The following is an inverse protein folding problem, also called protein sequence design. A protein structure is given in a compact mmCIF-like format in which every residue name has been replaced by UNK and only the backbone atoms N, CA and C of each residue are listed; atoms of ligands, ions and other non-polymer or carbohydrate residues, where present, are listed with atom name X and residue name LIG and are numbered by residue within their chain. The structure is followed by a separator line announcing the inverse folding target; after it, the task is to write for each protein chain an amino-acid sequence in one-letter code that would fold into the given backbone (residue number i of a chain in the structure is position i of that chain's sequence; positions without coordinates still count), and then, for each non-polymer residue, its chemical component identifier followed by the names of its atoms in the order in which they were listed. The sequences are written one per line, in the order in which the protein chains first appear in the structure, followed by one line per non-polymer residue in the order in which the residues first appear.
data_IF_947038732516
#
_entry.id   IF_947038732516
#
_cell.length_a   1.000
_cell.length_b   1.000
_cell.length_c   1.000
_cell.angle_alpha   90.00
_cell.angle_beta   90.00
_cell.angle_gamma   90.00
#
_symmetry.space_group_name_H-M   'P 1'
#
loop_
_entity.id
_entity.type
_entity.pdbx_description
1 polymer ?
#
# COMPACT_ATOMS: atom_id res chain seq x y z
N UNK A 1 -23.53 16.24 -5.68
CA UNK A 1 -22.37 16.91 -4.60
C UNK A 1 -21.19 16.01 -5.19
N UNK A 2 -20.17 17.35 -4.85
CA UNK A 2 -18.79 16.68 -5.31
C UNK A 2 -17.99 16.04 -4.28
N UNK A 3 -18.18 15.01 -4.79
CA UNK A 3 -17.11 14.15 -3.68
C UNK A 3 -15.91 14.53 -3.56
N UNK A 4 -15.47 14.57 -2.13
CA UNK A 4 -13.91 14.57 -2.07
C UNK A 4 -13.03 14.09 -2.89
N UNK A 5 -12.14 14.44 -3.69
CA UNK A 5 -10.77 13.72 -4.43
C UNK A 5 -9.62 13.10 -3.66
N UNK A 6 -9.30 11.79 -3.14
CA UNK A 6 -8.07 12.25 -2.75
C UNK A 6 -6.94 11.26 -3.54
N UNK A 7 -6.28 12.17 -4.37
CA UNK A 7 -5.23 11.85 -5.07
C UNK A 7 -4.25 10.90 -4.05
N UNK A 8 -3.40 9.89 -4.64
CA UNK A 8 -2.37 8.69 -3.97
C UNK A 8 -1.51 8.64 -4.45
N UNK A 9 -0.45 8.48 -4.30
CA UNK A 9 1.19 8.43 -4.96
C UNK A 9 1.74 7.61 -4.77
N UNK A 10 1.48 6.45 -4.81
CA UNK A 10 2.91 5.41 -4.16
C UNK A 10 4.42 5.53 -4.44
N UNK A 11 4.81 5.12 -4.01
CA UNK A 11 6.88 5.38 -4.24
C UNK A 11 7.65 4.57 -5.07
N UNK A 12 6.91 3.10 -5.06
CA UNK A 12 7.99 2.12 -5.69
C UNK A 12 7.05 1.34 -6.41
N UNK A 13 7.84 0.71 -7.88
CA UNK A 13 7.61 0.46 -9.46
C UNK A 13 7.72 -0.93 -8.86
N UNK A 14 7.92 -1.44 -8.01
CA UNK A 14 7.81 -3.31 -7.61
C UNK A 14 5.96 -3.36 -7.32
N UNK A 15 5.28 -2.26 -6.43
CA UNK A 15 4.09 -2.15 -6.12
C UNK A 15 3.54 -2.97 -7.67
N UNK A 16 3.79 -1.62 -9.38
CA UNK A 16 3.04 -1.76 -10.20
C UNK A 16 3.83 -3.30 -10.49
N UNK A 17 4.17 -4.20 -10.69
CA UNK A 17 4.77 -5.22 -10.88
C UNK A 17 4.06 -6.34 -10.65
N UNK A 18 3.97 -6.02 -9.14
CA UNK A 18 3.17 -7.10 -8.29
C UNK A 18 1.40 -6.84 -9.08
N UNK A 19 1.33 -5.46 -9.16
CA UNK A 19 -0.36 -5.02 -9.33
C UNK A 19 -0.70 -5.77 -11.06
N UNK A 20 0.66 -5.91 -12.10
CA UNK A 20 0.27 -6.51 -13.42
C UNK A 20 0.54 -7.96 -13.16
N UNK A 21 0.95 -8.34 -12.12
CA UNK A 21 0.77 -9.90 -12.36
C UNK A 21 2.22 -10.58 -12.84
N UNK A 22 3.27 -9.73 -13.11
CA UNK A 22 4.91 -10.15 -12.95
C UNK A 22 6.09 -10.30 -11.68
N UNK A 23 5.59 -10.64 -10.65
CA UNK A 23 5.54 -11.17 -9.42
C UNK A 23 4.58 -10.91 -8.45
N UNK A 24 4.72 -11.54 -7.34
CA UNK A 24 3.58 -11.75 -5.68
C UNK A 24 3.51 -10.17 -5.75
N UNK A 25 2.16 -9.48 -5.23
CA UNK A 25 2.39 -8.57 -4.29
C UNK A 25 2.96 -8.37 -3.65
N UNK A 26 3.30 -6.64 -3.62
CA UNK A 26 4.30 -5.96 -2.22
C UNK A 26 3.04 -6.29 -0.94
N UNK A 27 4.16 -6.45 0.34
CA UNK A 27 3.21 -6.66 1.09
C UNK A 27 3.49 -5.01 2.00
N UNK A 28 4.76 -4.30 1.55
CA UNK A 28 4.03 -2.75 2.23
C UNK A 28 4.37 -2.01 1.15
N UNK A 29 3.66 -0.75 1.24
CA UNK A 29 3.88 0.43 0.33
C UNK A 29 3.85 1.44 0.44
N UNK A 30 4.73 2.83 0.87
CA UNK A 30 4.70 4.28 1.03
C UNK A 30 3.75 4.70 0.13
N UNK A 31 2.73 5.37 0.80
CA UNK A 31 1.05 6.40 0.11
C UNK A 31 1.43 7.74 0.53
N UNK A 32 1.62 8.75 -0.51
CA UNK A 32 1.80 9.95 -0.26
C UNK A 32 0.25 10.43 -0.98
N UNK A 33 -0.36 11.60 -0.03
CA UNK A 33 -1.53 11.73 0.09
C UNK A 33 -1.79 13.04 -0.15
N UNK A 34 -2.46 13.64 -1.41
CA UNK A 34 -3.17 14.79 -1.91
C UNK A 34 -4.60 15.21 -1.70
N UNK A 35 -4.95 16.38 -1.83
CA UNK A 35 -5.90 16.78 -1.84
C UNK A 35 -6.67 17.11 -3.69
N UNK A 36 -7.65 17.38 -3.93
CA UNK A 36 -8.00 17.98 -5.68
C UNK A 36 -7.24 18.77 -5.82
N UNK A 37 -6.28 19.50 -4.94
CA UNK A 37 -5.51 21.11 -5.30
C UNK A 37 -4.30 20.66 -5.78
N UNK A 38 -3.82 18.87 -5.37
CA UNK A 38 -2.15 18.57 -5.28
C UNK A 38 -1.38 19.10 -4.54
N UNK A 39 -2.31 19.50 -3.23
CA UNK A 39 -1.94 19.90 -1.82
C UNK A 39 -1.64 18.38 -1.14
N UNK A 40 -0.07 18.71 -0.41
CA UNK A 40 0.05 17.11 0.10
C UNK A 40 -1.05 17.42 1.34
N UNK A 41 -1.49 16.22 2.21
CA UNK A 41 -2.62 16.20 3.14
C UNK A 41 -2.09 15.26 3.93
N UNK A 42 -1.20 14.80 3.41
CA UNK A 42 -0.04 13.39 4.46
C UNK A 42 0.91 12.44 3.54
N UNK A 43 1.01 11.50 4.31
CA UNK A 43 1.32 10.26 4.09
C UNK A 43 1.44 9.19 5.05
N UNK A 44 1.63 8.46 4.56
CA UNK A 44 1.55 6.47 5.66
C UNK A 44 1.93 5.71 5.04
N UNK A 45 2.45 4.54 5.68
CA UNK A 45 2.89 3.44 4.88
C UNK A 45 1.52 2.40 4.85
N UNK A 46 1.20 1.56 3.75
CA UNK A 46 0.27 0.19 3.59
C UNK A 46 1.24 -0.51 3.59
N UNK A 47 0.70 -1.37 4.74
CA UNK A 47 0.94 -2.71 4.85
C UNK A 47 0.21 -3.88 4.77
N UNK A 48 0.34 -5.66 3.77
CA UNK A 48 -0.70 -6.28 4.25
C UNK A 48 -0.38 -7.20 5.32
N UNK A 49 -1.43 -8.40 5.43
CA UNK A 49 -0.76 -9.05 6.65
C UNK A 49 0.03 -10.17 6.45
N UNK A 50 0.76 -10.43 4.79
CA UNK A 50 1.53 -11.41 4.75
C UNK A 50 2.86 -10.39 5.10
N UNK A 51 3.15 -9.47 5.00
CA UNK A 51 4.31 -8.60 5.18
C UNK A 51 4.58 -8.74 7.24
N UNK A 52 3.90 -8.39 7.58
CA UNK A 52 3.75 -8.63 9.31
C UNK A 52 3.56 -9.68 9.68
N UNK A 53 3.27 -11.09 9.08
CA UNK A 53 3.22 -12.11 9.12
C UNK A 53 4.42 -12.54 9.39
N UNK A 54 5.37 -12.22 7.91
CA UNK A 54 6.99 -12.48 7.40
C UNK A 54 8.06 -11.83 8.22
N UNK A 55 7.67 -11.17 8.80
CA UNK A 55 8.76 -10.49 9.89
C UNK A 55 8.74 -10.96 11.72
N UNK A 56 7.31 -11.60 11.70
CA UNK A 56 7.11 -11.76 12.85
C UNK A 56 8.00 -12.63 13.99
N UNK A 57 8.24 -13.80 13.38
CA UNK A 57 9.31 -14.76 14.29
C UNK A 57 10.52 -14.10 14.78
N UNK A 58 11.28 -13.40 14.14
CA UNK A 58 11.61 -12.24 13.65
C UNK A 58 12.16 -11.78 15.08
N UNK A 59 10.67 -10.52 15.08
CA UNK A 59 10.88 -9.64 15.95
C UNK A 59 10.63 -10.43 17.57
N UNK A 60 9.89 -11.49 17.61
CA UNK A 60 9.41 -12.29 18.67
C UNK A 60 10.62 -12.29 19.82
N UNK A 61 12.05 -12.56 19.47
CA UNK A 61 13.00 -12.94 19.95
C UNK A 61 13.64 -11.71 20.17
N UNK A 62 13.27 -10.29 19.76
CA UNK A 62 13.38 -9.07 20.81
C UNK A 62 12.46 -8.07 21.47
N UNK A 63 12.48 -8.79 23.30
CA UNK A 63 12.12 -7.91 24.36
C UNK A 63 11.68 -6.55 23.77
N UNK A 64 12.64 -6.07 23.12
CA UNK A 64 11.93 -4.78 23.24
C UNK A 64 10.82 -4.08 22.02
N UNK A 65 10.70 -5.57 21.20
CA UNK A 65 9.61 -5.03 20.28
C UNK A 65 7.99 -5.88 20.84
N UNK A 66 8.55 -6.57 22.20
CA UNK A 66 7.07 -6.88 22.65
C UNK A 66 5.48 -6.05 22.74
N UNK A 67 5.66 -4.53 22.65
CA UNK A 67 4.29 -4.28 22.47
C UNK A 67 3.92 -4.48 20.68
N UNK A 68 4.64 -4.35 19.68
CA UNK A 68 4.55 -4.47 18.62
C UNK A 68 4.56 -5.74 18.41
N UNK A 69 4.76 -7.02 18.72
CA UNK A 69 4.93 -8.14 18.66
C UNK A 69 3.00 -8.67 19.20
N UNK A 70 2.62 -7.94 20.14
CA UNK A 70 1.29 -8.05 20.66
C UNK A 70 0.30 -7.82 19.52
N UNK A 71 0.65 -6.15 19.15
CA UNK A 71 -0.37 -5.52 18.11
C UNK A 71 -0.23 -6.60 16.51
N UNK A 72 0.59 -7.04 16.52
CA UNK A 72 1.01 -7.82 14.99
C UNK A 72 0.01 -8.91 15.25
N UNK A 73 -0.16 -9.67 16.61
CA UNK A 73 -0.53 -10.53 16.40
C UNK A 73 -1.67 -10.63 17.01
N UNK A 74 -2.53 -9.12 17.44
CA UNK A 74 -3.88 -9.00 17.54
C UNK A 74 -4.56 -8.74 16.39
N UNK A 75 -3.67 -8.21 15.60
CA UNK A 75 -3.87 -7.54 14.17
C UNK A 75 -4.17 -9.26 13.20
N UNK A 76 -3.13 -9.68 13.02
CA UNK A 76 -3.27 -11.14 12.31
C UNK A 76 -4.55 -12.17 12.51
N UNK A 77 -4.91 -11.74 13.94
CA UNK A 77 -5.98 -12.37 14.04
C UNK A 77 -7.36 -12.18 13.72
N UNK A 78 -7.72 -11.12 13.74
CA UNK A 78 -8.92 -10.00 12.41
C UNK A 78 -8.98 -10.20 11.14
N UNK A 79 -10.04 -9.34 10.97
CA UNK A 79 -10.20 -8.99 9.36
C UNK A 79 -10.55 -8.07 9.41
N UNK A 80 -9.85 -6.59 10.48
CA UNK A 80 -9.82 -5.07 10.34
C UNK A 80 -8.59 -4.22 9.90
N UNK A 81 -8.89 -2.95 9.57
CA UNK A 81 -7.65 -2.19 9.24
C UNK A 81 -7.11 -1.71 10.96
N UNK A 82 -6.08 -1.59 10.78
CA UNK A 82 -5.34 -1.30 12.43
C UNK A 82 -4.42 -0.39 12.13
N UNK A 83 -3.26 0.47 13.01
CA UNK A 83 -2.91 1.34 12.88
C UNK A 83 -1.73 1.01 13.70
N UNK A 84 -0.41 1.49 12.94
CA UNK A 84 0.72 1.64 14.11
C UNK A 84 1.33 2.92 14.12
N UNK A 85 1.44 3.56 15.59
CA UNK A 85 1.92 5.14 15.07
C UNK A 85 3.29 5.30 15.85
N UNK A 86 3.84 5.83 14.86
CA UNK A 86 5.55 6.35 15.15
C UNK A 86 5.46 7.67 15.74
N UNK A 87 5.79 7.82 17.12
CA UNK A 87 6.07 9.03 17.58
C UNK A 87 7.85 9.55 17.53
N UNK A 88 7.61 11.03 17.49
CA UNK A 88 8.85 11.74 18.04
C UNK A 88 8.72 12.18 19.65
N UNK A 89 9.95 12.11 20.07
CA UNK A 89 10.30 12.76 20.94
C UNK A 89 9.82 14.18 21.02
N UNK A 90 9.78 14.62 22.20
CA UNK A 90 8.72 16.51 22.57
C UNK A 90 9.83 17.19 21.88
N UNK A 91 11.05 16.41 23.06
CA UNK A 91 12.71 17.44 22.71
C UNK A 91 13.33 17.94 21.30
N UNK A 92 12.61 16.56 20.30
CA UNK A 92 13.44 16.48 19.24
C UNK A 92 13.37 17.65 18.49
N UNK A 93 14.92 18.16 18.33
CA UNK A 93 14.55 19.51 17.19
C UNK A 93 14.21 19.16 16.19
N UNK A 94 13.94 17.96 15.42
CA UNK A 94 13.17 17.77 14.23
C UNK A 94 11.85 17.47 14.20
N UNK A 95 11.55 17.25 15.59
CA UNK A 95 9.94 17.61 15.89
C UNK A 95 8.41 17.35 14.48
N UNK A 96 7.84 16.52 13.93
CA UNK A 96 7.41 16.37 13.34
C UNK A 96 5.93 15.70 13.83
N UNK A 97 4.73 16.53 13.19
CA UNK A 97 3.56 16.04 13.51
C UNK A 97 2.62 15.92 12.50
N UNK A 98 2.09 14.61 12.02
CA UNK A 98 1.24 14.21 10.84
C UNK A 98 0.15 15.78 10.82
N UNK A 99 -0.09 15.79 9.76
CA UNK A 99 -1.21 17.14 9.30
C UNK A 99 -2.48 16.52 9.82
N UNK A 100 -3.16 15.24 9.67
CA UNK A 100 -4.25 14.88 10.19
C UNK A 100 -4.65 14.53 11.41
N UNK A 101 -6.19 14.06 12.10
CA UNK A 101 -6.34 13.65 13.08
C UNK A 101 -5.63 12.44 13.30
N UNK A 102 -5.01 12.64 14.75
CA UNK A 102 -4.36 10.90 14.94
C UNK A 102 -4.10 10.61 16.64
N UNK A 103 -4.12 9.70 17.16
CA UNK A 103 -3.54 9.67 18.64
C UNK A 103 -3.02 10.25 19.31
N UNK A 104 -2.74 11.01 20.32
CA UNK A 104 -1.97 11.44 20.92
C UNK A 104 -1.05 10.24 22.08
N UNK A 105 0.45 10.59 22.16
CA UNK A 105 1.01 9.94 22.84
C UNK A 105 0.83 10.86 24.52
N UNK A 106 1.31 9.99 25.26
CA UNK A 106 1.33 10.38 26.93
C UNK A 106 1.41 11.68 26.99
N UNK A 107 2.59 11.92 26.21
CA UNK A 107 3.25 13.43 26.28
C UNK A 107 2.06 14.57 25.62
N UNK A 108 1.23 13.93 24.87
CA UNK A 108 0.25 14.78 23.85
C UNK A 108 0.91 15.28 22.68
N UNK A 109 1.96 14.70 22.17
CA UNK A 109 2.58 14.50 20.66
C UNK A 109 1.89 13.70 20.03
N UNK A 110 1.27 14.05 18.53
CA UNK A 110 0.67 13.25 17.73
C UNK A 110 1.91 12.59 17.23
N UNK A 111 1.55 11.11 16.26
CA UNK A 111 2.72 10.99 15.56
C UNK A 111 3.38 11.41 14.47
N UNK A 112 4.43 11.04 14.11
CA UNK A 112 5.25 11.77 12.86
C UNK A 112 4.53 10.78 12.12
N UNK A 113 4.17 9.28 12.19
CA UNK A 113 3.83 8.63 10.83
C UNK A 113 3.33 7.63 11.38
N UNK A 114 2.65 6.83 10.32
CA UNK A 114 2.07 5.91 10.34
C UNK A 114 1.60 5.10 9.75
N UNK A 115 1.63 3.57 10.23
CA UNK A 115 1.36 2.39 9.24
C UNK A 115 -0.94 1.93 9.14
N UNK A 116 -0.96 2.24 7.98
CA UNK A 116 -2.45 1.37 8.13
C UNK A 116 -1.72 -0.47 7.49
N UNK A 117 -2.60 -0.98 9.01
CA UNK A 117 -2.38 -2.33 8.17
C UNK A 117 -3.46 -2.60 8.01
N UNK A 118 -3.82 -3.14 6.67
CA UNK A 118 -4.98 -3.64 6.05
C UNK A 118 -4.67 -5.32 5.67
N UNK A 119 -6.07 -6.06 6.48
CA UNK A 119 -6.38 -7.00 5.96
C UNK A 119 -6.45 -7.91 5.16
N UNK A 120 -5.41 -8.10 3.82
CA UNK A 120 -5.88 -8.03 2.82
C UNK A 120 -3.50 -8.80 2.87
N UNK A 121 -3.51 -9.79 2.10
CA UNK A 121 -2.13 -10.44 2.29
C UNK A 121 -1.39 -9.53 1.71
N UNK A 122 -1.12 -8.89 0.40
CA UNK A 122 -0.77 -8.30 -0.39
C UNK A 122 -1.46 -6.73 -0.76
N UNK A 123 -1.13 -5.65 -1.27
CA UNK A 123 -1.32 -4.34 -1.72
C UNK A 123 -1.96 -4.42 -3.59
N UNK A 124 -2.96 -4.35 -3.40
CA UNK A 124 -3.15 -4.38 -5.06
C UNK A 124 -4.07 -2.83 -5.27
N UNK A 125 -4.64 -2.27 -6.16
CA UNK A 125 -5.26 -1.29 -6.57
C UNK A 125 -6.97 -1.14 -5.66
N UNK A 126 -7.28 -2.76 -5.22
CA UNK A 126 -8.42 -2.19 -4.27
C UNK A 126 -8.11 -2.33 -2.52
N UNK A 127 -6.87 -3.00 -2.37
CA UNK A 127 -6.23 -2.42 -1.16
C UNK A 127 -6.41 -1.08 -0.65
N UNK A 128 -5.47 -0.28 -1.58
CA UNK A 128 -5.48 1.29 -1.56
C UNK A 128 -6.59 1.61 -1.58
N UNK A 129 -7.68 2.11 -2.23
CA UNK A 129 -8.87 2.29 -2.43
C UNK A 129 -9.37 1.94 -1.07
N UNK A 130 -9.97 1.11 -0.68
CA UNK A 130 -10.23 0.42 0.41
C UNK A 130 -9.60 1.00 1.98
N UNK A 131 -7.84 1.31 2.36
CA UNK A 131 -7.55 1.62 2.86
C UNK A 131 -7.66 3.18 3.13
N UNK A 132 -7.60 3.77 2.08
CA UNK A 132 -7.50 5.54 2.33
C UNK A 132 -8.86 5.94 2.20
N UNK A 133 -10.20 4.92 1.50
CA UNK A 133 -11.64 5.49 2.09
C UNK A 133 -11.44 5.12 4.08
N UNK A 134 -10.56 4.30 4.72
CA UNK A 134 -10.92 3.96 5.70
C UNK A 134 -10.63 5.30 6.30
N UNK A 135 -8.96 5.57 6.60
CA UNK A 135 -8.16 6.13 6.52
C UNK A 135 -8.70 7.99 6.79
N UNK A 136 -9.25 8.02 4.89
CA UNK A 136 -9.86 9.56 5.23
C UNK A 136 -11.33 9.75 6.08
N UNK A 137 -11.99 8.52 6.33
CA UNK A 137 -12.94 8.76 7.56
C UNK A 137 -12.81 8.67 8.60
N UNK A 138 -11.86 8.32 8.83
CA UNK A 138 -11.25 8.02 10.61
C UNK A 138 -10.71 9.47 11.12
N UNK A 139 -9.38 9.65 9.72
CA UNK A 139 -8.38 10.16 10.09
C UNK A 139 -9.26 11.92 9.24
N UNK A 140 -9.62 11.89 8.28
CA UNK A 140 -9.76 13.58 7.65
C UNK A 140 -10.86 13.65 7.99
N UNK A 141 -11.74 12.76 8.56
CA UNK A 141 -13.35 13.60 8.66
C UNK A 141 -13.84 13.38 7.38
N UNK A 142 -13.47 12.58 6.33
CA UNK A 142 -14.14 12.74 4.72
C UNK A 142 -14.83 11.74 5.07
N UNK A 143 -16.38 11.41 4.63
CA UNK A 143 -17.14 10.06 4.74
C UNK A 143 -17.22 9.68 2.97
N UNK A 144 -17.33 10.74 1.93
CA UNK A 144 -17.37 10.00 0.94
C UNK A 144 -16.39 10.94 0.13
N UNK A 145 -15.10 10.09 -0.42
CA UNK A 145 -14.55 10.30 -1.28
C UNK A 145 -13.88 9.58 -2.90
N UNK A 146 -13.60 10.18 -3.64
CA UNK A 146 -13.09 9.22 -4.89
C UNK A 146 -11.60 9.02 -4.58
N UNK A 147 -11.09 7.78 -4.89
CA UNK A 147 -9.65 7.64 -4.17
C UNK A 147 -9.11 7.63 -6.06
N UNK A 148 -8.37 8.33 -6.22
CA UNK A 148 -7.14 8.36 -7.71
C UNK A 148 -5.54 8.36 -7.48
N UNK A 149 -5.46 7.19 -8.10
CA UNK A 149 -4.00 7.08 -7.80
C UNK A 149 -3.27 7.26 -9.11
N UNK A 150 -2.30 8.02 -8.58
CA UNK A 150 -1.51 8.87 -9.49
C UNK A 150 0.00 8.20 -9.67
N UNK A 151 0.85 8.58 -10.92
CA UNK A 151 2.12 7.71 -10.78
C UNK A 151 1.85 6.25 -11.70
N UNK A 152 0.63 6.42 -12.15
CA UNK A 152 0.37 4.59 -12.48
C UNK A 152 1.71 4.58 -13.44
N UNK A 153 2.51 3.05 -13.30
CA UNK A 153 3.38 2.82 -14.03
C UNK A 153 2.36 2.10 -15.27
N UNK A 154 2.57 2.57 -16.52
CA UNK A 154 2.35 1.79 -17.58
C UNK A 154 2.79 0.04 -17.59
N UNK A 155 1.26 -0.65 -18.20
CA UNK A 155 1.71 -2.15 -17.86
C UNK A 155 2.86 -2.66 -18.82
N UNK A 156 3.30 -1.66 -20.06
CA UNK A 156 4.46 -1.89 -21.03
C UNK A 156 5.58 -1.21 -20.38
N UNK A 157 5.72 -0.50 -19.38
CA UNK A 157 7.14 0.37 -18.80
C UNK A 157 7.48 -0.31 -17.41
N UNK A 158 6.51 -0.69 -16.94
CA UNK A 158 6.63 -2.01 -15.61
C UNK A 158 7.48 -3.15 -15.99
N UNK A 159 6.54 -3.82 -17.06
CA UNK A 159 6.99 -4.73 -17.71
C UNK A 159 8.54 -4.75 -18.43
N UNK A 160 8.76 -3.50 -19.02
CA UNK A 160 10.36 -3.67 -19.02
C UNK A 160 11.50 -3.34 -17.83
N UNK A 161 10.91 -2.64 -16.82
CA UNK A 161 11.88 -1.98 -15.13
C UNK A 161 11.55 -3.69 -14.38
N UNK A 162 10.46 -4.46 -14.76
CA UNK A 162 10.56 -5.45 -14.31
C UNK A 162 11.60 -6.20 -14.96
N UNK A 163 11.40 -6.44 -16.13
CA UNK A 163 12.80 -7.50 -17.09
C UNK A 163 14.13 -7.05 -17.18
N UNK A 164 14.30 -5.55 -16.35
CA UNK A 164 15.37 -5.05 -16.62
C UNK A 164 16.06 -5.68 -14.80
N UNK A 165 15.15 -5.39 -13.55
CA UNK A 165 15.74 -5.97 -12.69
C UNK A 165 15.66 -7.50 -12.62
N UNK A 166 15.21 -8.46 -13.41
CA UNK A 166 15.49 -9.96 -13.33
C UNK A 166 16.82 -9.78 -14.00
N UNK A 167 17.20 -9.13 -15.10
CA UNK A 167 18.21 -9.37 -15.63
C UNK A 167 19.59 -8.88 -14.62
N UNK A 168 19.47 -7.97 -13.85
CA UNK A 168 20.57 -7.98 -12.42
C UNK A 168 20.30 -8.38 -11.44
N UNK A 169 19.17 -8.94 -11.28
CA UNK A 169 19.55 -9.76 -9.74
C UNK A 169 18.52 -10.88 -9.22
N UNK A 170 17.71 -11.14 -10.90
CA UNK A 170 17.24 -12.78 -10.98
C UNK A 170 18.28 -13.52 -10.69
N UNK A 171 17.73 -14.84 -10.50
CA UNK A 171 18.35 -16.38 -10.91
C UNK A 171 18.61 -16.77 -11.88
N UNK A 172 18.89 -18.20 -12.04
CA UNK A 172 19.33 -18.66 -13.95
C UNK A 172 17.74 -18.93 -13.89
N UNK A 173 17.06 -19.13 -13.30
CA UNK A 173 15.10 -19.69 -14.39
C UNK A 173 15.08 -17.81 -13.90
N UNK A 174 14.09 -17.17 -15.09
CA UNK A 174 13.17 -16.10 -15.26
C UNK A 174 12.09 -17.14 -14.63
N UNK A 175 11.65 -15.89 -14.15
CA UNK A 175 9.83 -16.17 -13.76
C UNK A 175 9.15 -16.10 -14.87
N UNK A 176 7.74 -16.97 -14.26
CA UNK A 176 6.98 -17.12 -15.19
C UNK A 176 6.01 -16.44 -15.29
N UNK A 177 5.41 -15.54 -15.97
CA UNK A 177 4.28 -14.83 -15.85
C UNK A 177 3.16 -15.08 -15.72
N UNK A 178 2.49 -15.68 -14.76
CA UNK A 178 0.90 -16.26 -14.89
C UNK A 178 -0.09 -15.34 -14.48
N UNK A 179 -1.55 -14.86 -15.27
CA UNK A 179 -2.33 -14.07 -15.17
C UNK A 179 -2.99 -14.65 -14.53
N UNK A 180 -3.82 -14.38 -13.16
CA UNK A 180 -4.65 -15.16 -12.42
C UNK A 180 -6.15 -14.34 -13.34
N UNK A 181 -7.19 -15.11 -12.72
CA UNK A 181 -8.30 -14.44 -12.66
C UNK A 181 -8.50 -13.21 -11.78
N UNK A 182 -8.62 -13.17 -10.72
CA UNK A 182 -8.26 -12.21 -9.69
C UNK A 182 -7.71 -10.74 -10.55
N UNK A 183 -6.33 -11.13 -10.87
CA UNK A 183 -5.83 -10.30 -11.64
C UNK A 183 -6.40 -9.64 -12.78
N UNK A 184 -7.18 -10.40 -13.55
CA UNK A 184 -7.51 -9.91 -14.82
C UNK A 184 -9.17 -9.17 -14.57
N UNK A 185 -9.60 -9.80 -13.22
CA UNK A 185 -10.88 -9.03 -12.69
C UNK A 185 -10.70 -7.41 -12.25
N UNK A 186 -9.52 -7.46 -11.31
CA UNK A 186 -9.14 -6.13 -10.66
C UNK A 186 -8.69 -5.10 -11.65
N UNK A 187 -7.66 -5.41 -12.82
CA UNK A 187 -7.49 -4.60 -13.81
C UNK A 187 -8.48 -4.59 -15.24
N UNK A 188 -9.84 -5.50 -15.19
CA UNK A 188 -10.65 -5.03 -15.80
C UNK A 188 -11.40 -4.08 -14.78
N UNK A 189 -11.75 -3.62 -14.18
CA UNK A 189 -12.05 -2.40 -13.03
C UNK A 189 -11.47 -1.68 -13.32
N UNK A 190 -10.29 -1.51 -13.38
CA UNK A 190 -9.72 -0.52 -13.26
C UNK A 190 -9.35 0.40 -14.81
N UNK A 191 -8.83 -0.59 -15.38
CA UNK A 191 -9.02 0.23 -17.03
C UNK A 191 -9.96 0.51 -17.62
N UNK A 192 -11.49 -0.57 -17.01
CA UNK A 192 -12.69 -0.11 -17.62
C UNK A 192 -12.92 -0.94 -18.66
N UNK A 193 -12.19 -2.02 -19.06
CA UNK A 193 -12.14 -3.01 -20.42
C UNK A 193 -12.69 -3.88 -19.77
N UNK A 194 -13.67 -4.83 -21.03
CA UNK A 194 -14.01 -6.43 -20.60
C UNK A 194 -12.85 -7.39 -20.21
N UNK A 195 -12.68 -8.45 -19.46
CA UNK A 195 -11.81 -9.43 -19.31
C UNK A 195 -10.98 -9.91 -20.00
N UNK A 196 -11.75 -10.50 -21.19
CA UNK A 196 -11.13 -11.00 -22.66
C UNK A 196 -10.31 -9.87 -23.50
N UNK A 197 -10.46 -8.84 -23.32
CA UNK A 197 -9.61 -7.60 -23.59
C UNK A 197 -8.33 -7.14 -22.89
N UNK A 198 -8.50 -7.28 -21.27
CA UNK A 198 -7.14 -7.09 -20.67
C UNK A 198 -6.60 -8.48 -21.12
N UNK A 199 -6.92 -9.38 -20.47
CA UNK A 199 -6.15 -10.82 -21.37
C UNK A 199 -5.18 -11.13 -22.11
N UNK A 200 -6.02 -10.29 -23.43
CA UNK A 200 -5.58 -10.38 -24.80
C UNK A 200 -4.36 -9.34 -24.56
N UNK A 201 -4.66 -8.63 -23.67
CA UNK A 201 -3.40 -7.06 -24.28
C UNK A 201 -2.09 -7.61 -23.29
N UNK A 202 -2.90 -8.63 -22.18
CA UNK A 202 -1.59 -9.02 -20.93
C UNK A 202 -0.54 -10.19 -21.52
N UNK A 203 -1.06 -11.49 -22.62
CA UNK A 203 -0.87 -12.15 -23.52
C UNK A 203 0.38 -11.71 -24.43
N UNK A 204 -0.85 -10.52 -24.94
CA UNK A 204 0.41 -10.20 -26.38
C UNK A 204 2.02 -9.67 -25.48
N UNK A 205 1.72 -8.95 -24.83
CA UNK A 205 3.30 -8.06 -24.13
C UNK A 205 4.15 -9.06 -23.51
N UNK A 206 3.92 -10.40 -23.36
CA UNK A 206 5.06 -11.25 -22.85
C UNK A 206 5.40 -12.34 -23.87
N UNK A 207 5.00 -12.30 -25.17
CA UNK A 207 5.33 -12.61 -25.78
C UNK A 207 6.55 -12.19 -26.97
#
# INVERSE_FOLDING_TARGET
MNRNKIIVRPESENLWWGIYGFCEKTGWEDLNLFDENEKRIGGVCLNGKGYLRAGLDDLKNDPEEKEFVLAIEKYLADNKCHYWYYYDEKENEDLYEVPYLASKNNKGVKPRFMDIWHPDEGIGISTIDSAIKILAKEHLGITDCVVEIQNEGSFEDSLKSFKENEELFGGESKVEVKFTDELIEELSQHWKKPKDEVLKQLENSIK
#
